data_IF_038433319080
#
_entry.id   IF_038433319080
#
_cell.length_a   1.000
_cell.length_b   1.000
_cell.length_c   1.000
_cell.angle_alpha   90.00
_cell.angle_beta   90.00
_cell.angle_gamma   90.00
#
_symmetry.space_group_name_H-M   'P 1'
#
loop_
_entity.id
_entity.type
_entity.pdbx_description
1 polymer ?
#
# COMPACT_ATOMS: atom_id res chain seq x y z
N UNK A 1 32.26 -4.18 10.83
CA UNK A 1 31.63 -3.83 9.76
C UNK A 1 30.44 -3.85 9.48
N UNK A 2 30.11 -3.15 9.11
CA UNK A 2 28.30 -2.58 8.98
C UNK A 2 27.91 -4.14 7.78
N UNK A 3 27.96 -4.84 8.23
CA UNK A 3 27.82 -5.75 6.66
C UNK A 3 26.57 -6.17 6.55
N UNK A 4 25.50 -6.22 7.39
CA UNK A 4 24.00 -6.33 7.02
C UNK A 4 23.15 -5.46 7.11
N UNK A 5 23.33 -4.67 7.05
CA UNK A 5 22.84 -3.55 6.39
C UNK A 5 22.52 -3.65 4.93
N UNK A 6 20.85 -4.35 5.36
CA UNK A 6 20.23 -4.27 3.46
C UNK A 6 19.48 -2.83 3.46
N UNK A 7 19.97 -2.18 2.08
CA UNK A 7 19.86 -0.79 1.59
C UNK A 7 18.54 -0.82 1.00
N UNK A 8 17.94 -1.95 0.92
CA UNK A 8 16.29 -2.01 0.52
C UNK A 8 15.44 -2.70 1.80
N UNK A 9 15.15 -1.46 2.91
CA UNK A 9 14.46 -1.91 4.29
C UNK A 9 13.41 -2.64 3.97
N UNK A 10 12.63 -3.01 4.66
CA UNK A 10 11.05 -3.49 4.52
C UNK A 10 10.45 -2.64 4.82
N UNK A 11 10.91 -0.98 4.83
CA UNK A 11 9.35 -0.27 4.06
C UNK A 11 10.31 0.33 2.93
N UNK A 12 9.56 0.79 2.33
CA UNK A 12 9.66 1.33 0.84
C UNK A 12 8.53 2.30 0.81
N UNK A 13 9.06 3.76 0.31
CA UNK A 13 7.50 4.87 -0.15
C UNK A 13 8.15 4.56 -1.57
N UNK A 14 6.88 4.92 -2.19
CA UNK A 14 6.45 5.13 -3.70
C UNK A 14 5.64 6.35 -3.72
N UNK A 15 6.15 7.40 -3.77
CA UNK A 15 5.79 8.86 -4.50
C UNK A 15 5.54 9.28 -5.93
N UNK A 16 4.71 9.92 -6.59
CA UNK A 16 4.23 10.09 -7.20
C UNK A 16 4.93 11.68 -7.40
N UNK A 17 4.73 12.01 -8.83
CA UNK A 17 5.64 13.68 -8.98
C UNK A 17 4.71 14.08 -8.01
N UNK A 18 5.38 15.71 -8.23
CA UNK A 18 4.96 16.71 -7.58
C UNK A 18 3.69 17.00 -7.64
N UNK A 19 3.13 16.79 -9.26
CA UNK A 19 1.85 17.43 -9.43
C UNK A 19 0.78 16.43 -9.20
N UNK A 20 0.62 15.09 -9.55
CA UNK A 20 -0.33 14.33 -9.13
C UNK A 20 -0.21 14.28 -7.47
N UNK A 21 0.79 14.03 -6.90
CA UNK A 21 1.08 14.69 -4.98
C UNK A 21 0.26 15.68 -4.94
N UNK A 22 0.18 17.01 -5.64
CA UNK A 22 -0.93 18.36 -5.41
C UNK A 22 -2.38 17.93 -5.95
N UNK A 23 -2.48 16.94 -6.29
CA UNK A 23 -3.93 16.35 -7.49
C UNK A 23 -4.26 15.72 -6.02
N UNK A 24 -3.84 14.72 -5.52
CA UNK A 24 -4.49 14.19 -4.08
C UNK A 24 -4.86 14.63 -2.97
N UNK A 25 -4.22 15.63 -2.63
CA UNK A 25 -4.54 16.67 -1.54
C UNK A 25 -6.14 17.36 -2.37
N UNK A 26 -6.22 17.49 -3.49
CA UNK A 26 -7.13 18.02 -3.94
C UNK A 26 -8.48 17.34 -4.20
N UNK A 27 -8.09 15.94 -4.42
CA UNK A 27 -9.08 14.50 -4.73
C UNK A 27 -9.69 14.06 -3.31
N UNK A 28 -8.66 14.36 -1.98
CA UNK A 28 -8.73 13.78 -0.80
C UNK A 28 -9.93 14.86 0.06
N UNK A 29 -9.80 16.61 -0.45
CA UNK A 29 -10.83 17.38 0.47
C UNK A 29 -12.15 17.21 -0.56
N UNK A 30 -12.08 16.51 -2.02
CA UNK A 30 -13.58 16.60 -2.61
C UNK A 30 -14.09 15.14 -2.32
N UNK A 31 -13.26 14.45 -0.88
CA UNK A 31 -13.73 13.12 -0.68
C UNK A 31 -13.81 11.67 -1.44
N UNK A 32 -12.49 12.00 -2.49
CA UNK A 32 -12.00 11.16 -3.22
C UNK A 32 -10.63 10.44 -3.49
N UNK A 33 -10.72 9.73 -3.86
CA UNK A 33 -9.13 8.82 -3.72
C UNK A 33 -8.51 9.11 -4.89
N UNK A 34 -7.23 9.40 -4.87
CA UNK A 34 -6.01 10.01 -6.29
C UNK A 34 -5.91 9.11 -7.05
N UNK A 35 -5.78 9.06 -8.46
CA UNK A 35 -5.66 8.20 -9.40
C UNK A 35 -4.18 6.87 -9.34
N UNK A 36 -3.31 8.05 -9.20
CA UNK A 36 -1.98 7.96 -8.42
C UNK A 36 -1.36 8.04 -7.13
N UNK A 37 -2.07 7.43 -6.26
CA UNK A 37 -1.83 7.37 -4.84
C UNK A 37 -0.58 7.79 -4.20
N UNK A 38 0.56 8.32 -3.16
CA UNK A 38 1.65 7.75 -2.69
C UNK A 38 1.16 6.20 -2.20
N UNK A 39 2.08 5.29 -1.68
CA UNK A 39 2.30 4.39 -1.16
C UNK A 39 3.38 4.14 -0.36
N UNK A 40 2.66 4.06 1.10
CA UNK A 40 3.59 3.03 2.49
C UNK A 40 3.49 1.68 2.21
N UNK A 41 4.53 1.31 2.08
CA UNK A 41 4.85 -0.70 1.49
C UNK A 41 5.73 -0.56 3.06
N UNK A 42 5.36 -1.66 3.67
CA UNK A 42 6.36 -2.53 4.77
C UNK A 42 5.63 -3.51 4.92
N UNK A 43 7.22 -4.26 5.06
CA UNK A 43 7.58 -6.08 4.89
C UNK A 43 8.05 -6.16 6.79
N UNK A 44 7.15 -6.31 7.59
CA UNK A 44 8.15 -6.63 8.90
C UNK A 44 8.77 -7.82 9.02
N UNK A 45 7.83 -8.54 8.11
CA UNK A 45 8.40 -10.43 7.89
C UNK A 45 9.61 -10.24 8.32
N UNK A 46 10.67 -9.48 7.34
CA UNK A 46 12.27 -9.40 6.97
C UNK A 46 13.07 -9.16 7.81
N UNK A 47 12.30 -8.29 9.21
CA UNK A 47 13.16 -7.75 10.14
C UNK A 47 12.81 -8.50 11.33
N UNK A 48 11.27 -9.02 11.31
CA UNK A 48 11.26 -10.16 12.71
C UNK A 48 10.43 -11.29 12.21
N UNK A 49 11.10 -12.15 12.63
CA UNK A 49 10.96 -13.52 12.21
C UNK A 49 9.40 -14.64 12.55
N UNK A 50 9.12 -13.25 13.54
CA UNK A 50 8.20 -14.20 14.56
C UNK A 50 6.89 -13.80 13.92
N UNK A 51 6.69 -12.91 12.82
CA UNK A 51 5.84 -12.24 11.91
C UNK A 51 5.62 -13.56 10.53
N UNK A 52 6.52 -14.24 10.12
CA UNK A 52 6.42 -14.99 9.13
C UNK A 52 5.35 -16.22 9.47
N UNK A 53 4.17 -15.55 8.29
CA UNK A 53 3.30 -16.50 8.70
C UNK A 53 3.29 -18.24 7.96
N UNK A 54 3.95 -18.32 7.32
CA UNK A 54 4.70 -19.68 6.84
C UNK A 54 5.99 -19.63 6.48
N UNK A 55 7.13 -20.96 5.91
CA UNK A 55 8.09 -20.82 5.06
C UNK A 55 7.81 -20.69 4.10
N UNK A 56 8.71 -19.43 3.57
CA UNK A 56 8.62 -18.98 2.11
C UNK A 56 7.16 -17.41 1.82
N UNK A 57 6.96 -17.45 3.02
CA UNK A 57 6.09 -16.06 3.03
C UNK A 57 6.23 -14.94 4.02
N UNK A 58 5.52 -14.17 3.31
CA UNK A 58 6.02 -12.40 4.54
C UNK A 58 4.35 -11.92 4.48
N UNK A 59 4.31 -10.89 5.68
CA UNK A 59 3.63 -10.32 5.84
C UNK A 59 3.94 -8.67 4.83
N UNK A 60 2.93 -8.10 4.27
CA UNK A 60 2.88 -6.64 3.74
C UNK A 60 1.99 -6.21 4.08
N UNK A 61 2.11 -4.64 4.62
CA UNK A 61 1.57 -3.90 5.20
C UNK A 61 1.68 -2.68 4.02
N UNK A 62 0.35 -2.41 3.64
CA UNK A 62 0.11 -1.19 2.30
C UNK A 62 -0.61 -0.02 2.94
N UNK A 63 0.20 0.98 2.68
CA UNK A 63 -0.68 2.08 3.03
C UNK A 63 -0.81 3.28 2.03
N UNK A 64 -2.03 3.64 1.85
CA UNK A 64 -2.78 4.34 1.04
C UNK A 64 -2.88 5.97 1.70
N UNK A 65 -2.16 6.85 1.12
CA UNK A 65 -2.10 8.47 1.82
C UNK A 65 -3.41 9.55 1.14
N UNK A 66 -3.68 10.09 1.87
CA UNK A 66 -4.68 11.49 1.24
C UNK A 66 -6.19 10.19 1.11
N UNK A 67 -6.20 9.47 1.66
CA UNK A 67 -7.85 8.62 1.32
C UNK A 67 -8.45 9.62 2.48
N UNK A 68 -9.91 9.85 1.69
CA UNK A 68 -10.83 10.25 2.71
C UNK A 68 -11.28 9.72 4.02
N UNK A 69 -11.67 10.31 4.82
CA UNK A 69 -13.12 9.24 5.46
C UNK A 69 -13.62 8.93 5.41
N UNK A 70 -14.53 9.70 4.90
CA UNK A 70 -16.16 9.19 4.71
C UNK A 70 -16.55 9.60 2.41
N UNK A 71 -15.75 7.99 2.02
CA UNK A 71 -15.74 7.98 0.94
C UNK A 71 -17.15 7.75 0.59
N UNK A 72 -17.75 8.53 -0.92
CA UNK A 72 -19.11 8.09 -1.48
C UNK A 72 -19.21 7.19 -2.41
N UNK A 73 -20.51 6.78 -1.60
CA UNK A 73 -20.80 5.24 -1.54
C UNK A 73 -20.17 4.37 -0.36
N UNK A 74 -19.09 4.73 0.38
CA UNK A 74 -19.09 4.00 1.86
C UNK A 74 -17.74 3.38 1.15
N UNK A 75 -17.06 3.02 2.31
CA UNK A 75 -15.88 2.18 2.37
C UNK A 75 -16.24 0.27 1.77
N UNK A 76 -17.30 -0.20 2.44
CA UNK A 76 -17.45 -1.06 2.36
C UNK A 76 -18.09 -1.46 1.16
N UNK A 77 -18.27 -0.99 -0.41
CA UNK A 77 -18.96 -1.36 -1.49
C UNK A 77 -17.72 -0.71 -2.41
N UNK A 78 -16.32 -0.23 -1.57
CA UNK A 78 -15.00 0.58 -2.78
C UNK A 78 -14.91 -0.72 -3.08
N UNK A 79 -14.31 -0.88 -4.89
CA UNK A 79 -13.31 -1.12 -5.13
C UNK A 79 -11.83 -0.78 -5.01
N UNK A 80 -11.38 -0.10 -4.24
CA UNK A 80 -10.15 0.99 -4.14
C UNK A 80 -9.25 -0.11 -3.73
N UNK A 81 -9.70 -1.00 -2.70
CA UNK A 81 -8.64 -1.89 -2.04
C UNK A 81 -8.03 -3.02 -3.01
N UNK A 82 -8.67 -3.23 -3.95
CA UNK A 82 -8.25 -4.07 -5.33
C UNK A 82 -7.41 -2.89 -6.13
N UNK A 83 -7.87 -1.76 -6.21
CA UNK A 83 -7.57 -1.38 -6.86
C UNK A 83 -5.61 -0.65 -6.80
N UNK A 84 -5.58 -0.45 -5.36
CA UNK A 84 -4.46 -0.11 -4.55
C UNK A 84 -3.61 -1.17 -5.20
N UNK A 85 -3.90 -2.62 -4.65
CA UNK A 85 -3.01 -3.89 -4.94
C UNK A 85 -2.30 -3.86 -6.45
N UNK A 86 -3.19 -3.40 -7.23
CA UNK A 86 -3.15 -3.15 -8.57
C UNK A 86 -1.89 -2.93 -8.55
N UNK A 87 -1.99 -1.22 -8.68
CA UNK A 87 -1.37 -0.25 -8.40
C UNK A 87 0.11 -0.49 -7.61
N UNK A 88 0.14 -1.45 -6.74
CA UNK A 88 1.66 -1.55 -5.98
C UNK A 88 2.15 -3.04 -6.78
N UNK A 89 1.38 -3.58 -7.36
CA UNK A 89 1.63 -4.55 -8.38
C UNK A 89 2.65 -4.66 -9.40
N UNK A 90 1.91 -3.35 -10.09
CA UNK A 90 2.52 -2.45 -11.34
C UNK A 90 3.99 -1.58 -10.98
N UNK A 91 4.24 -1.62 -10.14
CA UNK A 91 5.30 -1.03 -9.30
C UNK A 91 6.42 -2.06 -9.47
N UNK A 92 6.11 -3.06 -8.92
CA UNK A 92 6.99 -4.70 -8.96
C UNK A 92 7.50 -5.00 -9.91
N UNK A 93 8.11 -6.13 -9.45
CA UNK A 93 8.07 -7.45 -10.48
C UNK A 93 7.28 -7.98 -11.21
N UNK A 94 7.16 -8.40 -12.40
CA UNK A 94 6.21 -8.74 -13.01
C UNK A 94 5.38 -10.11 -12.65
N UNK A 95 4.70 -10.46 -12.10
CA UNK A 95 4.03 -11.58 -11.44
C UNK A 95 3.31 -11.34 -10.07
N UNK A 96 4.19 -10.22 -9.38
CA UNK A 96 3.79 -9.70 -7.87
C UNK A 96 2.39 -9.85 -7.50
N UNK A 97 1.79 -9.52 -8.49
CA UNK A 97 -0.22 -9.50 -8.52
C UNK A 97 -0.50 -11.39 -7.74
N UNK A 98 0.35 -12.26 -8.63
CA UNK A 98 -0.02 -13.64 -8.15
C UNK A 98 0.29 -14.10 -7.03
N UNK A 99 1.48 -13.27 -6.47
CA UNK A 99 2.28 -13.36 -4.85
C UNK A 99 1.25 -13.16 -3.61
N UNK A 100 0.03 -12.72 -4.38
CA UNK A 100 -0.68 -12.20 -2.77
C UNK A 100 -2.05 -13.54 -2.69
N UNK A 101 -1.73 -13.79 -1.41
CA UNK A 101 -2.60 -15.40 -1.25
C UNK A 101 -4.15 -14.62 -0.84
N UNK A 102 -3.15 -13.88 0.26
CA UNK A 102 -5.00 -13.52 1.14
C UNK A 102 -4.47 -12.23 1.33
N UNK A 103 -5.56 -11.47 1.38
CA UNK A 103 -5.20 -9.83 2.12
C UNK A 103 -7.28 -9.43 2.92
N UNK A 104 -6.69 -8.53 3.37
CA UNK A 104 -8.01 -7.52 3.81
C UNK A 104 -7.74 -6.40 4.22
N UNK A 105 -8.18 -5.02 4.61
CA UNK A 105 -8.19 -3.97 4.31
C UNK A 105 -9.07 -3.58 5.75
N UNK A 106 -8.13 -2.22 6.20
CA UNK A 106 -8.71 -1.10 7.47
C UNK A 106 -9.09 -0.32 6.52
N UNK A 107 -10.24 0.44 6.43
CA UNK A 107 -10.74 1.41 6.20
C UNK A 107 -11.27 1.89 7.44
N UNK A 108 -12.16 3.40 7.42
CA UNK A 108 -12.39 4.16 8.60
C UNK A 108 -14.17 3.30 8.64
N UNK A 109 -14.56 3.04 9.74
CA UNK A 109 -15.51 2.79 10.28
C UNK A 109 -16.11 4.06 10.36
N UNK A 110 -17.63 4.23 9.41
CA UNK A 110 -18.65 5.08 9.69
C UNK A 110 -19.92 4.44 10.39
#
# INVERSE_FOLDING_TARGET
ALSDFDPVGHTTVVSPDPSDLAEAHLRWADGRVADRPTLLVDVPSMVDPSMVPAPGRHILSLEVLFTPYGLPGGWSASSEPERWLGIWADRMEPGARQLLLDWRVMTPDR
#
